data_IF_217521801016
#
_entry.id   IF_217521801016
#
_cell.length_a   1.000
_cell.length_b   1.000
_cell.length_c   1.000
_cell.angle_alpha   90.00
_cell.angle_beta   90.00
_cell.angle_gamma   90.00
#
_symmetry.space_group_name_H-M   'P 1'
#
loop_
_entity.id
_entity.type
_entity.pdbx_description
1 polymer ?
#
# COMPACT_ATOMS: atom_id res chain seq x y z
N UNK A 1 0.70 13.42 -6.18
CA UNK A 1 -1.12 13.67 -6.50
C UNK A 1 -1.96 14.28 -5.88
N UNK A 2 -1.91 13.83 -4.47
CA UNK A 2 -2.81 14.72 -3.71
C UNK A 2 -3.39 15.85 -3.59
N UNK A 3 -2.22 16.53 -3.36
CA UNK A 3 -2.40 18.27 -3.94
C UNK A 3 -3.09 18.87 -4.87
N UNK A 4 -3.04 17.98 -5.87
CA UNK A 4 -3.64 18.32 -7.37
C UNK A 4 -4.94 18.12 -6.93
N UNK A 5 -5.26 16.67 -6.71
CA UNK A 5 -6.98 16.42 -6.79
C UNK A 5 -7.51 17.19 -5.50
N UNK A 6 -6.67 17.35 -4.64
CA UNK A 6 -7.59 18.50 -3.64
C UNK A 6 -8.05 19.48 -4.20
N UNK A 7 -6.80 20.68 -5.42
CA UNK A 7 -7.06 21.81 -5.64
C UNK A 7 -7.92 22.07 -6.87
N UNK A 8 -8.68 20.45 -7.71
CA UNK A 8 -9.32 20.10 -8.28
C UNK A 8 -11.02 20.23 -7.98
N UNK A 9 -10.67 19.72 -6.88
CA UNK A 9 -12.12 19.50 -5.92
C UNK A 9 -12.60 20.67 -5.37
N UNK A 10 -11.55 21.53 -4.71
CA UNK A 10 -12.22 23.13 -4.68
C UNK A 10 -12.07 23.52 -5.77
N UNK A 11 -11.28 24.20 -6.89
CA UNK A 11 -12.12 24.50 -7.75
C UNK A 11 -13.57 23.70 -8.48
N UNK A 12 -13.83 22.34 -8.17
CA UNK A 12 -15.46 22.32 -8.46
C UNK A 12 -16.35 22.94 -8.22
N UNK A 13 -15.81 23.18 -6.66
CA UNK A 13 -16.96 23.91 -5.54
C UNK A 13 -17.25 24.80 -6.32
N UNK A 14 -15.95 25.60 -6.48
CA UNK A 14 -16.19 27.02 -6.44
C UNK A 14 -17.26 27.29 -8.08
N UNK A 15 -16.32 26.36 -8.74
CA UNK A 15 -17.78 26.74 -9.82
C UNK A 15 -19.07 26.19 -9.54
N UNK A 16 -19.46 25.27 -8.84
CA UNK A 16 -20.86 25.04 -7.97
C UNK A 16 -21.74 26.16 -7.21
N UNK A 17 -20.51 26.60 -6.55
CA UNK A 17 -20.50 27.67 -6.10
C UNK A 17 -21.22 29.08 -7.19
N UNK A 18 -20.39 29.64 -8.11
CA UNK A 18 -20.43 30.56 -8.84
C UNK A 18 -21.75 30.16 -9.48
N UNK A 19 -21.91 28.93 -10.17
CA UNK A 19 -23.42 28.67 -10.66
C UNK A 19 -24.88 28.57 -9.84
N UNK A 20 -24.40 28.88 -8.79
CA UNK A 20 -25.67 29.00 -7.55
C UNK A 20 -25.80 30.51 -7.47
N UNK A 21 -24.92 31.46 -7.80
CA UNK A 21 -25.39 32.84 -7.99
C UNK A 21 -26.05 33.47 -8.51
N UNK A 22 -27.35 34.41 -8.06
CA UNK A 22 -28.15 34.91 -8.69
C UNK A 22 -27.62 36.03 -9.78
N UNK A 23 -28.45 35.98 -10.90
CA UNK A 23 -28.13 37.00 -12.03
C UNK A 23 -28.30 38.45 -11.46
N UNK A 24 -28.73 38.73 -10.34
CA UNK A 24 -29.52 39.96 -10.32
C UNK A 24 -28.21 40.44 -9.51
N UNK A 25 -27.72 39.31 -8.14
CA UNK A 25 -26.45 39.65 -7.35
C UNK A 25 -25.24 39.99 -8.31
N UNK A 26 -25.10 39.46 -9.34
CA UNK A 26 -23.86 39.34 -10.27
C UNK A 26 -23.84 41.35 -10.96
N UNK A 27 -25.83 41.42 -11.66
CA UNK A 27 -25.65 42.29 -11.97
C UNK A 27 -25.24 43.81 -11.34
N UNK A 28 -25.84 44.33 -10.11
CA UNK A 28 -25.73 44.95 -9.22
C UNK A 28 -24.30 44.96 -8.34
N UNK A 29 -23.63 44.12 -8.32
CA UNK A 29 -21.78 43.65 -8.08
C UNK A 29 -21.38 44.81 -9.58
N UNK A 30 -21.77 44.10 -10.98
CA UNK A 30 -21.31 44.66 -12.23
C UNK A 30 -22.16 45.89 -12.20
N UNK A 31 -22.65 46.93 -11.63
CA UNK A 31 -23.18 48.21 -11.87
C UNK A 31 -22.52 48.94 -10.98
N UNK A 32 -22.27 48.22 -9.64
CA UNK A 32 -21.46 49.06 -8.60
C UNK A 32 -19.53 49.34 -9.29
N UNK A 33 -19.32 48.31 -9.92
CA UNK A 33 -17.83 48.99 -10.47
C UNK A 33 -17.93 49.58 -11.59
N UNK A 34 -19.33 49.22 -12.59
CA UNK A 34 -19.12 50.18 -14.17
C UNK A 34 -20.36 50.51 -14.31
N UNK A 35 -21.30 51.87 -13.69
CA UNK A 35 -22.55 52.35 -13.92
C UNK A 35 -23.03 52.08 -15.06
N UNK A 36 -22.05 52.34 -16.37
CA UNK A 36 -22.43 52.47 -17.88
C UNK A 36 -22.55 51.33 -18.35
N UNK A 37 -22.27 49.87 -17.87
CA UNK A 37 -21.91 49.01 -19.10
C UNK A 37 -23.69 48.35 -19.31
N UNK A 38 -23.25 48.44 -20.04
CA UNK A 38 -24.60 47.50 -21.16
C UNK A 38 -25.09 46.28 -20.67
N UNK A 39 -26.25 46.17 -20.05
CA UNK A 39 -26.56 44.80 -19.32
C UNK A 39 -26.25 43.43 -20.00
N UNK A 40 -26.29 42.69 -19.27
CA UNK A 40 -25.93 41.22 -19.16
C UNK A 40 -27.48 40.63 -19.61
N UNK A 41 -27.52 39.63 -21.29
CA UNK A 41 -28.97 38.95 -21.47
C UNK A 41 -28.73 37.57 -20.60
N UNK A 42 -30.11 37.71 -20.06
CA UNK A 42 -30.38 36.26 -19.32
C UNK A 42 -30.01 34.97 -19.89
N UNK A 43 -29.40 34.50 -21.23
CA UNK A 43 -29.12 33.97 -22.02
C UNK A 43 -27.90 33.61 -21.48
N UNK A 44 -26.93 34.69 -20.81
CA UNK A 44 -25.34 34.22 -20.93
C UNK A 44 -24.97 33.90 -19.50
N UNK A 45 -26.37 34.24 -18.51
CA UNK A 45 -26.26 33.56 -17.04
C UNK A 45 -26.33 32.22 -17.20
N UNK A 46 -27.70 31.69 -18.34
CA UNK A 46 -28.08 30.62 -18.50
C UNK A 46 -26.58 29.48 -18.83
N UNK A 47 -26.19 30.20 -20.09
CA UNK A 47 -25.10 29.45 -20.75
C UNK A 47 -23.57 29.33 -19.56
N UNK A 48 -23.45 30.48 -18.69
CA UNK A 48 -22.58 30.81 -17.69
C UNK A 48 -22.44 29.50 -16.51
N UNK A 49 -23.75 29.22 -16.15
CA UNK A 49 -24.18 27.91 -15.37
C UNK A 49 -23.89 26.28 -16.30
N UNK A 50 -24.58 26.43 -17.25
CA UNK A 50 -24.06 24.93 -18.09
C UNK A 50 -22.78 25.12 -18.05
N UNK A 51 -22.11 25.52 -17.93
CA UNK A 51 -20.23 25.87 -18.82
C UNK A 51 -19.81 25.47 -17.12
N UNK A 52 -20.38 26.24 -15.94
CA UNK A 52 -19.47 25.90 -14.64
C UNK A 52 -20.04 24.78 -14.02
N UNK A 53 -21.57 24.39 -14.52
CA UNK A 53 -21.78 22.75 -13.74
C UNK A 53 -21.06 21.62 -14.92
N UNK A 54 -21.12 22.23 -15.69
CA UNK A 54 -20.68 20.92 -16.85
C UNK A 54 -18.90 20.63 -16.12
N UNK A 55 -18.31 21.67 -16.34
CA UNK A 55 -16.65 21.93 -15.97
C UNK A 55 -16.55 20.82 -14.43
N UNK A 56 -17.28 21.52 -13.45
CA UNK A 56 -17.49 20.52 -12.20
C UNK A 56 -17.80 19.20 -12.69
N UNK A 57 -18.64 18.77 -13.11
CA UNK A 57 -19.01 17.50 -13.40
C UNK A 57 -17.69 16.76 -14.13
N UNK A 58 -17.26 17.39 -14.60
CA UNK A 58 -15.98 16.40 -15.42
C UNK A 58 -14.69 16.76 -14.41
N UNK A 59 -14.39 17.55 -13.39
CA UNK A 59 -13.66 17.91 -12.80
C UNK A 59 -13.95 16.61 -11.78
N UNK A 60 -15.14 16.50 -10.95
CA UNK A 60 -15.47 15.53 -9.95
C UNK A 60 -15.45 14.32 -10.36
N UNK A 61 -15.16 13.80 -11.76
CA UNK A 61 -15.56 12.69 -12.30
C UNK A 61 -13.93 12.17 -12.62
N UNK A 62 -13.46 13.35 -12.90
CA UNK A 62 -11.46 12.97 -12.89
C UNK A 62 -10.64 13.01 -11.37
N UNK A 63 -11.37 13.51 -10.74
CA UNK A 63 -10.66 13.99 -9.25
C UNK A 63 -11.32 12.21 -8.90
N UNK A 64 -12.53 11.62 -8.72
CA UNK A 64 -12.78 10.42 -8.43
C UNK A 64 -11.93 8.93 -9.10
N UNK A 65 -11.88 9.47 -10.03
CA UNK A 65 -11.07 8.25 -11.43
C UNK A 65 -9.27 8.56 -11.05
N UNK A 66 -9.01 9.46 -10.43
CA UNK A 66 -7.79 9.24 -9.84
C UNK A 66 -7.28 9.03 -8.39
N UNK A 67 -8.42 9.62 -7.79
CA UNK A 67 -8.51 8.17 -6.45
C UNK A 67 -8.55 7.23 -6.41
N UNK A 68 -9.33 6.74 -7.10
CA UNK A 68 -9.49 4.96 -7.53
C UNK A 68 -7.88 4.19 -7.95
N UNK A 69 -7.51 5.07 -8.85
CA UNK A 69 -6.12 4.83 -9.24
C UNK A 69 -4.75 4.93 -8.64
N UNK A 70 -5.37 5.59 -7.73
CA UNK A 70 -4.10 6.09 -6.26
C UNK A 70 -4.41 5.02 -5.25
N UNK A 71 -5.10 4.66 -5.37
CA UNK A 71 -5.92 3.51 -4.33
C UNK A 71 -4.77 1.70 -4.61
N UNK A 72 -5.17 1.74 -5.71
CA UNK A 72 -4.23 0.33 -5.93
C UNK A 72 -2.74 0.42 -6.40
N UNK A 73 -2.66 1.62 -5.83
CA UNK A 73 -0.91 1.62 -6.66
C UNK A 73 0.45 2.12 -5.28
N UNK A 74 -0.88 1.85 -3.60
CA UNK A 74 -0.30 2.20 -2.64
C UNK A 74 -0.55 1.45 -1.49
N UNK A 75 0.38 0.69 -0.62
CA UNK A 75 0.16 -0.09 0.33
C UNK A 75 -0.96 0.58 1.53
N UNK A 76 -1.63 0.67 1.79
CA UNK A 76 -2.23 1.30 3.59
C UNK A 76 -1.31 0.76 4.80
N UNK A 77 -1.47 1.50 5.46
CA UNK A 77 -0.70 0.94 6.98
C UNK A 77 -1.91 -0.04 7.31
N UNK A 78 -2.86 -0.47 7.09
CA UNK A 78 -3.71 -1.37 7.80
C UNK A 78 -3.50 -2.79 6.73
N UNK A 79 -3.47 -2.34 5.68
CA UNK A 79 -3.45 -3.97 4.94
C UNK A 79 -1.94 -4.27 4.79
N UNK A 80 -0.71 -3.31 4.90
CA UNK A 80 0.76 -3.81 4.79
C UNK A 80 0.56 -4.66 6.37
N UNK A 81 -0.26 -4.40 7.45
CA UNK A 81 0.09 -4.69 9.11
C UNK A 81 -0.74 -6.12 8.53
N UNK A 82 -1.86 -6.14 8.10
CA UNK A 82 -2.58 -7.43 7.93
C UNK A 82 -2.09 -8.76 7.08
N UNK A 83 -1.44 -7.94 5.95
CA UNK A 83 -0.28 -8.95 5.05
C UNK A 83 0.97 -9.82 5.77
N UNK A 84 1.26 -8.81 6.55
CA UNK A 84 2.98 -9.12 7.36
C UNK A 84 2.13 -10.18 8.08
N UNK A 85 1.18 -9.54 9.35
CA UNK A 85 0.44 -10.72 9.73
C UNK A 85 -0.07 -12.73 9.39
N UNK A 86 -0.45 -12.59 8.32
CA UNK A 86 -0.41 -13.67 7.57
C UNK A 86 0.31 -14.37 7.03
N UNK A 87 1.41 -13.58 6.41
CA UNK A 87 2.49 -14.04 5.84
C UNK A 87 3.07 -14.91 7.02
N UNK A 88 3.76 -14.35 8.18
CA UNK A 88 3.84 -14.88 9.56
C UNK A 88 3.03 -15.86 9.98
N UNK A 89 2.09 -15.97 10.00
CA UNK A 89 1.16 -17.00 10.17
C UNK A 89 1.41 -18.40 9.09
N UNK A 90 1.68 -18.00 7.87
CA UNK A 90 2.09 -18.56 7.18
C UNK A 90 3.54 -19.34 7.05
N UNK A 91 4.08 -18.71 7.32
CA UNK A 91 5.34 -19.09 7.59
C UNK A 91 5.78 -19.65 8.89
N UNK A 92 5.07 -19.38 9.52
CA UNK A 92 5.49 -19.98 11.06
C UNK A 92 5.27 -21.51 10.94
N UNK A 93 6.55 -22.38 11.66
CA UNK A 93 6.17 -23.88 11.23
C UNK A 93 6.87 -24.31 9.74
N UNK A 94 7.56 -23.77 8.94
CA UNK A 94 7.95 -23.86 7.55
C UNK A 94 8.91 -24.79 8.06
N UNK A 95 9.20 -26.01 6.72
CA UNK A 95 10.50 -26.59 6.85
C UNK A 95 11.05 -26.80 5.73
N UNK A 96 10.16 -26.38 4.62
CA UNK A 96 10.73 -26.47 3.19
C UNK A 96 11.95 -26.05 2.93
N UNK A 97 12.36 -24.76 3.95
CA UNK A 97 13.78 -23.97 3.33
C UNK A 97 14.99 -24.09 4.18
N UNK A 98 14.38 -25.40 4.94
CA UNK A 98 14.97 -26.07 6.65
C UNK A 98 15.51 -27.74 5.86
N UNK A 99 16.27 -27.50 4.76
CA UNK A 99 16.12 -28.85 4.41
C UNK A 99 17.23 -29.61 5.27
N UNK A 100 16.77 -31.44 5.56
CA UNK A 100 16.79 -32.26 6.16
C UNK A 100 18.97 -32.70 6.10
N UNK A 101 19.50 -32.16 5.20
CA UNK A 101 20.41 -32.87 4.99
C UNK A 101 21.85 -31.52 4.58
N UNK A 102 21.14 -30.20 4.53
CA UNK A 102 22.34 -28.81 4.72
C UNK A 102 22.89 -28.69 5.87
N UNK A 103 23.69 -28.99 7.05
CA UNK A 103 23.96 -28.08 8.16
C UNK A 103 23.62 -26.42 7.63
N UNK A 104 22.79 -26.27 8.29
CA UNK A 104 22.68 -24.91 8.32
C UNK A 104 23.72 -23.79 7.58
N UNK A 105 23.02 -23.83 6.62
CA UNK A 105 23.17 -21.89 5.92
C UNK A 105 21.97 -21.64 5.33
N UNK A 106 21.15 -21.05 5.83
CA UNK A 106 20.02 -20.64 4.99
C UNK A 106 20.50 -19.30 4.67
N UNK A 107 20.45 -19.27 3.27
CA UNK A 107 20.57 -17.72 2.76
C UNK A 107 19.74 -17.05 3.27
N UNK A 108 19.62 -16.54 4.32
CA UNK A 108 18.78 -15.08 4.89
C UNK A 108 18.83 -14.35 3.89
N UNK A 109 19.97 -14.02 2.84
CA UNK A 109 20.06 -12.67 2.48
C UNK A 109 19.69 -12.52 0.83
N UNK A 110 19.28 -14.05 0.22
CA UNK A 110 18.96 -13.80 -1.01
C UNK A 110 17.49 -15.02 -0.78
N UNK A 111 17.30 -16.18 -1.47
CA UNK A 111 15.79 -17.05 -1.82
C UNK A 111 15.01 -16.40 0.09
N UNK A 112 15.37 -16.46 0.38
CA UNK A 112 14.49 -16.79 1.81
C UNK A 112 13.87 -15.14 2.01
N UNK A 113 14.97 -14.24 1.64
CA UNK A 113 14.06 -12.78 1.61
C UNK A 113 12.98 -12.87 0.46
N UNK A 114 13.36 -13.01 -0.61
CA UNK A 114 12.47 -12.65 -1.55
C UNK A 114 11.49 -13.58 -1.08
N UNK A 115 11.06 -14.85 -0.35
CA UNK A 115 10.40 -15.63 -0.16
C UNK A 115 9.24 -15.13 1.26
N UNK A 116 9.76 -14.35 2.17
CA UNK A 116 9.27 -13.36 2.86
C UNK A 116 8.35 -12.03 2.13
N UNK A 117 9.35 -11.26 1.52
CA UNK A 117 8.14 -10.01 0.57
C UNK A 117 7.33 -11.00 -0.43
N UNK A 118 7.54 -11.98 -1.10
CA UNK A 118 6.31 -12.69 -1.71
C UNK A 118 4.99 -13.37 -1.02
N UNK A 119 5.82 -13.89 -0.06
CA UNK A 119 4.07 -13.79 1.04
C UNK A 119 3.14 -13.25 1.73
N UNK A 120 4.39 -11.85 2.02
CA UNK A 120 3.19 -10.91 2.36
C UNK A 120 2.86 -10.57 1.42
N UNK A 121 3.18 -10.04 -0.54
CA UNK A 121 2.49 -9.60 -1.36
C UNK A 121 1.58 -10.59 -1.06
N UNK A 122 1.32 -12.21 -0.91
CA UNK A 122 0.38 -12.91 -1.37
C UNK A 122 -0.79 -12.82 -0.74
N UNK A 123 -0.64 -12.23 0.71
CA UNK A 123 -1.49 -11.79 1.70
C UNK A 123 -2.08 -10.12 1.90
N UNK A 124 -1.89 -9.64 0.61
CA UNK A 124 -2.52 -8.00 0.13
C UNK A 124 -3.86 -8.63 -0.03
N UNK A 125 -4.85 -7.24 0.33
CA UNK A 125 -5.85 -7.30 -0.15
C UNK A 125 -5.90 -7.24 -2.09
N UNK A 126 -7.59 -6.93 -2.29
CA UNK A 126 -7.61 -7.42 -3.83
C UNK A 126 -6.88 -6.41 -4.53
N UNK A 127 -6.54 -4.78 -3.83
CA UNK A 127 -6.38 -3.78 -4.28
C UNK A 127 -4.91 -3.77 -4.08
N UNK A 128 -3.95 -4.50 -3.06
CA UNK A 128 -2.88 -4.32 -2.66
C UNK A 128 -1.82 -4.21 -3.83
N UNK A 129 -1.18 -3.89 -4.04
CA UNK A 129 0.01 -3.42 -4.91
C UNK A 129 0.73 -4.76 -5.68
N UNK A 130 1.14 -5.36 -6.56
CA UNK A 130 1.79 -6.64 -7.40
C UNK A 130 3.33 -6.74 -6.85
N UNK A 131 3.41 -7.87 -7.34
CA UNK A 131 5.24 -8.48 -6.62
C UNK A 131 6.05 -7.44 -6.70
N UNK A 132 6.96 -6.76 -5.76
CA UNK A 132 8.16 -6.22 -6.14
C UNK A 132 7.96 -5.12 -5.38
N UNK A 133 7.12 -4.69 -4.96
CA UNK A 133 6.51 -3.54 -4.00
C UNK A 133 6.51 -3.44 -2.32
N UNK A 134 6.91 -5.11 -1.94
CA UNK A 134 7.50 -5.12 -0.69
C UNK A 134 8.61 -5.42 -1.11
N UNK A 135 9.58 -5.06 0.41
CA UNK A 135 11.24 -5.13 0.34
C UNK A 135 11.12 -5.56 1.83
N UNK A 136 11.87 -6.97 1.82
CA UNK A 136 12.12 -7.57 3.12
C UNK A 136 13.75 -7.43 3.35
N UNK A 137 14.41 -6.18 3.73
CA UNK A 137 15.99 -6.42 4.10
C UNK A 137 16.36 -6.69 5.33
N UNK A 138 17.46 -7.28 4.83
CA UNK A 138 18.35 -7.71 6.25
C UNK A 138 18.86 -6.39 6.99
N UNK A 139 18.45 -7.13 8.28
CA UNK A 139 19.15 -6.12 9.37
C UNK A 139 20.03 -6.55 10.08
N UNK A 140 20.94 -6.22 11.08
CA UNK A 140 22.02 -7.07 12.09
C UNK A 140 22.65 -7.52 11.24
N UNK A 141 23.67 -8.40 12.47
CA UNK A 141 24.69 -9.04 12.51
C UNK A 141 23.82 -10.46 11.68
N UNK A 142 25.19 -10.95 10.61
CA UNK A 142 24.38 -12.40 9.87
C UNK A 142 24.89 -13.40 11.11
N UNK A 143 23.87 -14.07 11.71
CA UNK A 143 23.66 -15.31 12.61
C UNK A 143 23.24 -16.37 11.79
N UNK A 144 24.35 -17.83 12.35
CA UNK A 144 23.88 -18.92 11.60
C UNK A 144 22.31 -19.63 11.62
N UNK A 145 21.96 -18.96 12.73
CA UNK A 145 20.31 -19.67 12.96
C UNK A 145 19.03 -18.64 13.07
N UNK A 146 19.61 -17.41 12.84
CA UNK A 146 18.53 -16.32 13.48
C UNK A 146 18.85 -15.00 12.15
N UNK A 147 17.70 -14.37 11.90
CA UNK A 147 18.24 -13.12 10.74
C UNK A 147 16.40 -12.36 11.48
N UNK A 148 16.85 -10.95 11.27
CA UNK A 148 16.29 -9.68 11.39
C UNK A 148 15.69 -9.40 10.00
N UNK A 149 14.41 -9.30 9.81
CA UNK A 149 14.28 -8.65 8.16
C UNK A 149 13.39 -6.70 8.60
N UNK A 150 13.91 -6.20 8.07
CA UNK A 150 12.86 -4.72 7.95
C UNK A 150 12.27 -5.19 6.76
N UNK A 151 11.09 -5.14 7.24
CA UNK A 151 9.91 -5.40 5.59
C UNK A 151 9.33 -3.74 5.45
N UNK A 152 9.74 -3.49 4.08
CA UNK A 152 9.14 -2.14 3.88
C UNK A 152 7.83 -2.28 2.52
N UNK A 153 7.08 -1.19 2.44
CA UNK A 153 6.35 -1.14 0.75
C UNK A 153 6.34 0.27 0.70
N UNK A 154 5.73 0.05 -0.72
CA UNK A 154 5.71 1.62 -1.76
C UNK A 154 4.29 2.19 -1.04
N UNK A 155 4.46 3.19 -0.48
CA UNK A 155 3.10 4.63 -0.09
C UNK A 155 2.70 4.05 1.25
N UNK A 156 3.50 3.55 1.92
CA UNK A 156 3.70 3.29 3.29
C UNK A 156 4.72 4.24 4.21
N UNK A 157 4.86 4.76 5.18
CA UNK A 157 5.92 4.86 5.71
C UNK A 157 6.09 3.78 6.85
N UNK A 158 5.00 3.15 7.25
CA UNK A 158 5.31 1.75 8.07
C UNK A 158 6.08 0.94 7.96
N UNK A 159 6.77 0.30 8.89
CA UNK A 159 8.05 -0.59 8.78
C UNK A 159 7.51 -1.77 9.60
N UNK A 160 8.01 -3.09 9.54
CA UNK A 160 8.01 -4.22 10.33
C UNK A 160 9.31 -4.74 10.64
N UNK A 161 9.71 -5.43 11.59
CA UNK A 161 11.19 -5.83 12.35
C UNK A 161 10.51 -7.24 11.97
N UNK A 162 11.01 -8.12 11.35
CA UNK A 162 10.70 -9.39 11.59
C UNK A 162 12.08 -10.24 12.16
N UNK A 163 11.73 -11.01 12.91
CA UNK A 163 12.78 -12.18 13.65
C UNK A 163 12.51 -13.30 13.00
N UNK A 164 13.55 -13.77 12.32
CA UNK A 164 13.27 -15.33 12.14
C UNK A 164 14.28 -16.26 12.80
N UNK A 165 14.17 -17.48 13.18
CA UNK A 165 14.74 -18.13 13.70
C UNK A 165 14.62 -19.52 13.71
N UNK A 166 14.99 -20.24 13.41
CA UNK A 166 15.72 -22.10 12.97
C UNK A 166 15.59 -22.42 14.47
N UNK A 167 14.77 -22.92 14.64
CA UNK A 167 14.30 -24.00 15.88
C UNK A 167 14.23 -25.53 15.04
N UNK A 168 14.76 -26.67 15.75
CA UNK A 168 14.29 -28.00 15.41
C UNK A 168 13.36 -28.25 15.94
N UNK A 169 12.51 -28.74 15.02
CA UNK A 169 11.60 -29.20 15.43
C UNK A 169 11.06 -30.70 16.30
N UNK A 170 9.96 -30.22 16.95
CA UNK A 170 9.96 -31.55 18.11
C UNK A 170 9.14 -33.02 17.47
N UNK A 171 8.82 -32.29 16.55
CA UNK A 171 7.59 -33.08 15.52
C UNK A 171 8.28 -34.52 15.42
N UNK A 172 9.50 -34.73 15.13
CA UNK A 172 9.97 -36.06 14.52
C UNK A 172 11.53 -35.54 13.79
N UNK A 173 12.79 -36.81 13.45
CA UNK A 173 13.46 -36.43 12.85
C UNK A 173 13.03 -36.95 11.45
N UNK A 174 13.34 -36.33 10.63
CA UNK A 174 13.14 -36.56 8.75
C UNK A 174 13.71 -37.51 8.77
N UNK A 175 12.66 -38.70 8.04
CA UNK A 175 13.10 -40.04 7.60
C UNK A 175 13.30 -40.21 6.15
N UNK A 176 14.08 -40.13 5.11
CA UNK A 176 14.37 -39.71 3.54
C UNK A 176 13.97 -41.70 3.59
N UNK A 177 13.01 -41.67 2.64
CA UNK A 177 12.17 -42.63 1.37
C UNK A 177 13.45 -42.80 0.81
N UNK A 178 13.80 -44.19 1.09
CA UNK A 178 14.41 -44.93 0.03
C UNK A 178 15.86 -45.23 0.83
N UNK A 179 16.42 -44.66 1.86
CA UNK A 179 17.45 -44.72 2.62
C UNK A 179 16.95 -45.68 4.04
N UNK A 180 17.39 -46.90 3.78
CA UNK A 180 17.42 -47.54 5.37
C UNK A 180 18.31 -47.27 6.31
N UNK A 181 17.89 -46.68 7.52
CA UNK A 181 18.46 -46.23 8.75
C UNK A 181 18.65 -44.45 8.62
N UNK A 182 18.73 -43.75 7.87
CA UNK A 182 19.01 -42.45 8.16
C UNK A 182 17.94 -41.62 8.96
N UNK A 183 18.15 -41.16 10.16
CA UNK A 183 17.29 -40.39 10.74
C UNK A 183 17.84 -38.70 11.11
N UNK A 184 16.69 -37.71 10.43
CA UNK A 184 18.05 -36.91 10.42
C UNK A 184 17.07 -35.67 11.00
N UNK A 185 17.70 -34.60 11.87
CA UNK A 185 17.05 -33.67 12.33
C UNK A 185 16.33 -32.75 11.22
N UNK A 186 14.87 -32.41 12.05
CA UNK A 186 14.09 -31.44 11.08
C UNK A 186 14.01 -30.18 11.52
N UNK A 187 14.21 -29.35 11.16
CA UNK A 187 13.96 -27.62 11.53
C UNK A 187 13.12 -27.53 11.01
N UNK A 188 12.85 -26.20 11.76
CA UNK A 188 11.64 -25.50 11.61
C UNK A 188 11.66 -23.89 11.61
N UNK A 189 11.67 -22.93 10.77
CA UNK A 189 11.00 -21.45 10.88
C UNK A 189 10.42 -21.36 11.91
N UNK A 190 10.62 -20.50 13.25
CA UNK A 190 9.49 -19.61 13.78
C UNK A 190 9.84 -18.32 13.74
N UNK A 191 8.95 -17.41 13.70
CA UNK A 191 8.79 -15.68 13.45
C UNK A 191 8.65 -15.28 14.28
N UNK A 192 9.18 -14.16 14.80
CA UNK A 192 8.70 -12.86 15.59
C UNK A 192 8.54 -11.45 14.98
N UNK A 193 7.25 -10.93 15.07
CA UNK A 193 6.99 -9.71 14.46
C UNK A 193 6.55 -8.70 15.54
N UNK A 194 7.53 -7.43 15.61
CA UNK A 194 7.48 -6.20 15.88
C UNK A 194 6.97 -5.10 15.10
N UNK A 195 6.16 -4.28 15.14
CA UNK A 195 5.48 -3.37 14.38
C UNK A 195 6.33 -2.12 14.53
N UNK A 196 6.83 -1.28 14.24
CA UNK A 196 7.41 0.04 14.54
C UNK A 196 7.49 0.92 13.32
N UNK A 197 7.41 2.50 13.61
CA UNK A 197 7.56 3.61 12.79
C UNK A 197 9.44 3.63 12.50
N UNK A 198 10.20 3.58 11.15
CA UNK A 198 11.24 3.79 10.62
C UNK A 198 12.15 2.40 11.40
N UNK A 199 13.30 2.95 10.65
CA UNK A 199 14.07 1.37 10.78
C UNK A 199 14.58 0.56 12.22
N UNK A 200 14.66 -1.04 11.75
CA UNK A 200 14.69 -2.09 12.50
C UNK A 200 16.00 -1.99 13.15
#
# INVERSE_FOLDING_TARGET
MKSLTILGFVLSAVLIAMACVKADRVRAWRESLNPSAPEVPDAAFVLARILFLGMAAVGVYNGFQGIALSDGVAWSDDELTSAVSGATDALDGAVAYAGPHEGVPTDFDGDYAMTVADEVTSHGGGDAPGPGTVDAALTGPKAPEEAYYTITADGTPTTFCLHVKIKRDKSGDYQAPGIAGGSYPQYAYVHDVTSRRGEC
#
